data_IF_293622871411
#
_entry.id   IF_293622871411
#
_cell.length_a   1.000
_cell.length_b   1.000
_cell.length_c   1.000
_cell.angle_alpha   90.00
_cell.angle_beta   90.00
_cell.angle_gamma   90.00
#
_symmetry.space_group_name_H-M   'P 1'
#
loop_
_entity.id
_entity.type
_entity.pdbx_description
1 polymer ?
#
# COMPACT_ATOMS: atom_id res chain seq x y z
N UNK A 1 -9.97 10.26 -17.85
CA UNK A 1 -8.87 10.80 -18.04
C UNK A 1 -7.94 9.91 -17.97
N UNK A 2 -6.69 9.34 -18.87
CA UNK A 2 -5.84 9.01 -19.12
C UNK A 2 -4.50 9.67 -18.38
N UNK A 3 -3.99 9.78 -16.95
CA UNK A 3 -2.89 10.29 -16.61
C UNK A 3 -1.78 9.67 -17.25
N UNK A 4 -1.07 10.71 -17.61
CA UNK A 4 0.38 10.06 -19.06
C UNK A 4 1.30 10.96 -17.87
N UNK A 5 1.67 9.88 -16.94
CA UNK A 5 3.22 9.70 -16.55
C UNK A 5 4.42 9.03 -17.33
N UNK A 6 5.37 9.45 -17.91
CA UNK A 6 6.45 8.60 -18.30
C UNK A 6 6.31 8.27 -19.96
N UNK A 7 5.39 8.15 -20.56
CA UNK A 7 5.26 7.75 -22.08
C UNK A 7 4.73 6.21 -21.71
N UNK A 8 4.73 5.25 -20.83
CA UNK A 8 4.24 4.31 -20.78
C UNK A 8 2.79 4.27 -20.70
N UNK A 9 1.78 3.69 -21.96
CA UNK A 9 0.58 3.30 -21.33
C UNK A 9 0.21 2.48 -20.12
N UNK A 10 -0.05 2.82 -19.20
CA UNK A 10 -0.72 2.37 -18.39
C UNK A 10 -2.38 1.37 -19.05
N UNK A 11 -2.00 -0.06 -19.15
CA UNK A 11 -3.39 -0.71 -19.16
C UNK A 11 -3.73 -1.08 -17.49
N UNK A 12 -4.90 -1.01 -17.57
CA UNK A 12 -5.19 -2.19 -15.95
C UNK A 12 -4.38 -3.40 -15.79
N UNK A 13 -4.71 -3.87 -14.92
CA UNK A 13 -4.06 -5.18 -14.24
C UNK A 13 -5.21 -5.69 -14.25
N UNK A 14 -5.59 -6.82 -15.15
CA UNK A 14 -6.55 -7.98 -15.48
C UNK A 14 -7.02 -9.12 -14.43
N UNK A 15 -7.65 -9.88 -13.93
CA UNK A 15 -7.60 -10.84 -13.15
C UNK A 15 -6.95 -11.83 -13.66
N UNK A 16 -6.24 -12.41 -11.88
CA UNK A 16 -5.51 -13.32 -11.97
C UNK A 16 -3.99 -12.95 -12.97
N UNK A 17 -3.55 -11.34 -12.92
CA UNK A 17 -2.39 -11.01 -13.60
C UNK A 17 -1.34 -10.32 -12.07
N UNK A 18 -0.04 -11.41 -11.54
CA UNK A 18 0.69 -10.86 -10.89
C UNK A 18 1.04 -9.57 -10.54
N UNK A 19 0.91 -9.06 -10.07
CA UNK A 19 1.49 -7.72 -9.92
C UNK A 19 1.97 -7.36 -8.51
N UNK A 20 2.85 -6.50 -8.06
CA UNK A 20 3.45 -6.18 -6.80
C UNK A 20 3.06 -4.75 -6.30
N UNK A 21 2.81 -4.42 -4.76
CA UNK A 21 2.56 -2.91 -4.69
C UNK A 21 3.85 -3.15 -3.36
N UNK A 22 4.50 -1.55 -2.80
CA UNK A 22 4.72 -1.24 -1.92
C UNK A 22 4.39 -0.09 -0.82
N UNK A 23 4.44 -0.18 -0.03
CA UNK A 23 3.71 0.90 0.86
C UNK A 23 4.93 1.29 1.63
N UNK A 24 5.76 2.38 1.30
CA UNK A 24 6.61 3.01 2.39
C UNK A 24 6.27 3.90 3.04
N UNK A 25 6.66 4.19 4.24
CA UNK A 25 6.54 5.62 4.65
C UNK A 25 7.90 5.67 5.46
N UNK A 26 8.48 7.57 5.41
CA UNK A 26 9.94 7.74 5.90
C UNK A 26 9.63 9.20 6.28
N UNK A 27 9.11 9.33 7.82
CA UNK A 27 8.73 10.15 8.22
C UNK A 27 7.25 11.14 7.93
N UNK A 28 7.39 11.91 7.28
CA UNK A 28 5.65 12.33 6.77
C UNK A 28 5.57 11.73 5.52
N UNK A 29 6.60 11.17 4.41
CA UNK A 29 6.50 10.73 3.30
C UNK A 29 6.09 9.76 2.91
N UNK A 30 4.49 9.68 2.20
CA UNK A 30 4.06 8.21 2.35
C UNK A 30 4.38 7.88 0.85
N UNK A 31 5.00 6.83 0.00
CA UNK A 31 5.36 6.37 -0.84
C UNK A 31 4.67 5.09 -1.51
N UNK A 32 3.98 5.28 -2.59
CA UNK A 32 3.42 4.07 -2.58
C UNK A 32 3.60 3.63 -4.42
N UNK A 33 3.71 2.14 -4.17
CA UNK A 33 4.43 1.71 -5.75
C UNK A 33 3.66 0.99 -6.10
N UNK A 34 3.09 0.08 -7.89
CA UNK A 34 2.85 -0.80 -8.08
C UNK A 34 3.54 -1.20 -9.25
N UNK A 35 3.98 -2.31 -9.15
CA UNK A 35 4.68 -2.62 -10.30
C UNK A 35 4.58 -4.45 -10.98
N UNK A 36 4.75 -4.67 -12.33
CA UNK A 36 4.75 -5.65 -12.91
C UNK A 36 5.72 -6.33 -13.53
N UNK A 37 6.43 -7.21 -13.37
CA UNK A 37 7.36 -8.42 -14.31
C UNK A 37 8.38 -6.96 -13.92
N UNK A 38 8.73 -7.05 -12.86
CA UNK A 38 9.74 -5.52 -12.05
C UNK A 38 9.95 -4.39 -12.84
N UNK A 39 9.05 -3.97 -14.09
CA UNK A 39 8.65 -2.53 -14.46
C UNK A 39 7.60 -2.20 -13.51
N UNK A 40 8.20 -0.92 -13.14
CA UNK A 40 7.40 0.31 -12.41
C UNK A 40 5.94 0.52 -13.67
N UNK A 41 4.83 0.46 -12.76
CA UNK A 41 3.63 0.94 -13.20
C UNK A 41 3.56 2.16 -12.62
N UNK A 42 2.88 2.32 -11.96
CA UNK A 42 2.65 3.85 -11.43
C UNK A 42 3.60 3.88 -9.81
N UNK A 43 3.81 5.00 -9.75
CA UNK A 43 4.12 5.76 -8.59
C UNK A 43 3.57 6.90 -7.90
N UNK A 44 3.06 6.92 -6.41
CA UNK A 44 2.68 8.15 -5.91
C UNK A 44 3.36 8.46 -5.20
N UNK A 45 4.07 9.68 -4.62
CA UNK A 45 4.27 10.46 -3.59
C UNK A 45 3.35 11.43 -2.60
N UNK A 46 3.03 11.08 -1.29
CA UNK A 46 2.21 12.26 -0.70
C UNK A 46 2.86 12.37 0.39
N UNK A 47 2.89 14.29 0.46
CA UNK A 47 3.22 14.68 1.71
C UNK A 47 2.20 14.49 2.68
N UNK A 48 3.08 14.22 3.91
CA UNK A 48 1.97 14.16 4.94
C UNK A 48 1.75 15.10 6.09
N UNK A 49 2.93 15.85 5.82
CA UNK A 49 3.32 16.98 7.32
C UNK A 49 2.18 17.52 7.51
N UNK A 50 0.71 17.66 6.97
CA UNK A 50 -0.28 18.57 7.20
C UNK A 50 -1.39 17.67 7.97
N UNK A 51 -1.33 16.43 7.83
CA UNK A 51 -2.55 15.25 8.10
C UNK A 51 -2.51 14.78 9.72
N UNK A 52 -1.28 15.68 10.44
CA UNK A 52 -1.69 15.24 11.94
C UNK A 52 -1.23 13.91 12.36
N UNK A 53 -0.75 12.83 11.55
CA UNK A 53 -0.18 11.35 11.64
C UNK A 53 1.31 11.06 12.75
N UNK A 54 1.67 13.33 12.68
CA UNK A 54 3.07 13.29 13.51
C UNK A 54 2.80 13.11 14.77
N UNK A 55 1.87 12.91 15.47
CA UNK A 55 1.26 12.62 16.78
C UNK A 55 1.70 11.65 17.01
N UNK A 56 2.57 11.68 17.94
CA UNK A 56 3.28 10.91 19.25
C UNK A 56 2.26 10.17 20.13
N UNK A 57 1.09 10.34 20.08
CA UNK A 57 -0.41 9.75 20.76
C UNK A 57 -0.35 8.70 20.04
N UNK A 58 0.01 8.21 18.40
CA UNK A 58 -0.67 7.87 17.86
C UNK A 58 -0.10 6.51 17.25
N UNK A 59 -0.56 5.25 16.86
CA UNK A 59 0.29 4.14 16.69
C UNK A 59 -0.21 4.01 15.09
N UNK A 60 0.50 3.09 14.45
CA UNK A 60 0.57 2.91 13.45
C UNK A 60 0.29 1.35 12.60
N UNK A 61 -0.23 1.03 11.80
CA UNK A 61 -0.09 -0.79 11.94
C UNK A 61 -0.44 -1.22 10.31
N UNK A 62 0.22 -1.95 9.54
CA UNK A 62 -0.37 -2.25 8.51
C UNK A 62 -1.14 -3.14 8.15
N UNK A 63 -2.10 -3.14 7.57
CA UNK A 63 -3.25 -4.53 6.82
C UNK A 63 -2.67 -4.82 5.32
N UNK A 64 -3.14 -6.26 5.30
CA UNK A 64 -3.23 -6.94 4.08
C UNK A 64 -4.29 -8.07 3.71
N UNK A 65 -5.05 -7.82 2.79
CA UNK A 65 -6.10 -8.60 2.57
C UNK A 65 -7.01 -8.40 1.07
N UNK A 66 -8.02 -8.59 1.16
CA UNK A 66 -9.19 -7.98 0.73
C UNK A 66 -10.01 -7.30 2.19
N UNK A 67 -10.30 -6.46 1.62
CA UNK A 67 -11.25 -5.31 2.40
C UNK A 67 -12.31 -5.14 1.18
N UNK A 68 -13.30 -5.99 1.09
CA UNK A 68 -14.53 -6.25 0.18
C UNK A 68 -15.60 -4.75 0.12
N UNK A 69 -15.13 -3.36 -0.22
CA UNK A 69 -15.95 -2.32 -0.40
C UNK A 69 -17.20 -2.09 -1.00
N UNK A 70 -17.95 -3.80 -0.78
CA UNK A 70 -19.47 -3.95 -1.70
C UNK A 70 -19.78 -4.54 -0.34
N UNK A 71 -21.48 -3.88 -0.21
CA UNK A 71 -22.48 -4.38 0.55
C UNK A 71 -23.99 -4.27 0.19
N UNK A 72 -24.23 -3.99 -0.99
CA UNK A 72 -24.82 -4.55 -1.94
C UNK A 72 -25.23 -5.75 -2.64
N UNK A 73 -24.87 -6.16 -2.92
CA UNK A 73 -24.87 -7.22 -3.69
C UNK A 73 -25.42 -8.81 -3.15
N UNK A 74 -25.13 -9.59 -3.94
CA UNK A 74 -26.34 -11.06 -3.36
C UNK A 74 -24.88 -11.29 -2.03
N UNK A 75 -25.71 -11.89 -1.40
CA UNK A 75 -24.78 -12.93 -0.34
C UNK A 75 -23.90 -13.72 -0.41
N UNK A 76 -24.17 -14.30 -1.93
CA UNK A 76 -22.79 -15.31 -2.39
C UNK A 76 -22.07 -15.04 -3.27
N UNK A 77 -21.85 -13.38 -3.06
CA UNK A 77 -20.90 -12.98 -4.21
C UNK A 77 -19.40 -12.47 -3.33
N UNK A 78 -18.36 -13.24 -4.05
CA UNK A 78 -17.46 -12.93 -3.29
C UNK A 78 -15.88 -12.65 -3.50
N UNK A 79 -15.19 -11.92 -3.28
CA UNK A 79 -13.59 -11.80 -3.52
C UNK A 79 -12.93 -12.50 -2.74
N UNK A 80 -11.41 -12.71 -3.82
CA UNK A 80 -10.28 -13.87 -4.00
C UNK A 80 -9.13 -13.26 -4.13
N UNK A 81 -8.07 -13.15 -3.10
CA UNK A 81 -6.99 -12.90 -3.29
C UNK A 81 -5.79 -13.59 -2.69
N UNK A 82 -4.84 -13.84 -3.81
CA UNK A 82 -3.88 -14.38 -3.24
C UNK A 82 -2.21 -14.07 -3.40
N UNK A 83 -1.65 -13.99 -1.73
CA UNK A 83 -0.51 -13.64 -2.16
C UNK A 83 0.24 -14.46 -2.27
N UNK A 84 1.68 -14.27 -2.90
CA UNK A 84 2.75 -14.46 -3.30
C UNK A 84 3.86 -14.63 -1.95
N UNK A 85 3.97 -13.06 -1.77
CA UNK A 85 4.99 -12.63 -0.82
C UNK A 85 4.05 -11.73 -0.18
N UNK A 86 4.39 -11.60 1.39
CA UNK A 86 3.66 -10.23 2.11
C UNK A 86 4.91 -10.22 3.25
N UNK A 87 5.33 -8.77 3.29
CA UNK A 87 6.77 -8.41 4.21
C UNK A 87 6.36 -7.16 4.53
N UNK A 88 7.02 -7.02 5.58
CA UNK A 88 7.16 -5.67 6.54
C UNK A 88 7.96 -5.89 7.17
N UNK A 89 8.48 -4.37 7.75
CA UNK A 89 9.80 -4.04 7.70
C UNK A 89 9.70 -2.98 8.55
N UNK A 90 10.07 -2.42 9.97
CA UNK A 90 10.45 -1.38 10.20
C UNK A 90 11.78 -1.02 11.06
N UNK A 91 12.41 0.39 10.56
CA UNK A 91 13.98 0.51 10.88
C UNK A 91 13.71 1.17 12.23
N UNK A 92 15.02 0.79 13.05
CA UNK A 92 14.56 2.03 14.77
C UNK A 92 13.78 0.94 15.46
N UNK A 93 13.35 0.34 15.78
CA UNK A 93 13.06 -0.09 17.42
C UNK A 93 13.87 -0.54 18.22
N UNK A 94 13.77 0.71 18.96
CA UNK A 94 15.16 0.51 19.98
C UNK A 94 13.99 0.14 20.82
N UNK A 95 14.38 -0.75 21.77
CA UNK A 95 13.71 -1.27 22.67
C UNK A 95 13.49 -0.52 23.73
N UNK A 96 12.45 0.13 23.91
CA UNK A 96 11.97 0.67 25.39
C UNK A 96 12.17 0.49 26.61
N UNK A 97 11.93 -1.06 26.68
CA UNK A 97 12.11 -2.06 27.67
C UNK A 97 12.88 -2.08 28.91
N UNK A 98 14.09 -0.86 28.49
CA UNK A 98 15.35 -0.18 29.23
C UNK A 98 14.63 0.67 30.33
N UNK A 99 13.44 1.58 29.99
CA UNK A 99 13.55 2.81 30.88
C UNK A 99 12.22 2.61 32.13
N UNK A 100 12.49 1.79 32.90
CA UNK A 100 11.27 1.08 33.80
C UNK A 100 11.65 0.55 34.84
#
# INVERSE_FOLDING_TARGET
MLDVVSGTLIYGIELDEIFSYSIEVDGDMLMVTISQDGEQLAYREVDMADSGYDNSSDFMYFKAGIYLNDKTSDDDDTAKVSFYVLENDHENYDDESNLM
#
